data_IF_326256258122
#
_entry.id   IF_326256258122
#
_cell.length_a   1.000
_cell.length_b   1.000
_cell.length_c   1.000
_cell.angle_alpha   90.00
_cell.angle_beta   90.00
_cell.angle_gamma   90.00
#
_symmetry.space_group_name_H-M   'P 1'
#
loop_
_entity.id
_entity.type
_entity.pdbx_description
1 polymer ?
#
# COMPACT_ATOMS: atom_id res chain seq x y z
N UNK A 1 18.67 12.46 -22.01
CA UNK A 1 19.54 12.88 -21.15
C UNK A 1 19.83 11.56 -20.75
N UNK A 2 19.27 9.85 -21.37
CA UNK A 2 19.65 8.98 -21.15
C UNK A 2 18.91 8.36 -20.01
N UNK A 3 17.98 9.17 -19.38
CA UNK A 3 17.21 8.51 -18.24
C UNK A 3 16.08 7.89 -17.90
N UNK A 4 15.60 7.34 -17.83
CA UNK A 4 14.38 6.78 -17.63
C UNK A 4 13.40 6.47 -16.19
N UNK A 5 12.26 7.06 -16.31
CA UNK A 5 11.65 6.47 -14.99
C UNK A 5 11.33 5.19 -14.24
N UNK A 6 11.52 4.82 -13.10
CA UNK A 6 11.31 4.07 -12.40
C UNK A 6 9.72 4.28 -11.54
N UNK A 7 10.25 5.79 -10.48
CA UNK A 7 8.57 5.99 -9.97
C UNK A 7 8.27 7.19 -10.42
N UNK A 8 7.72 8.12 -10.21
CA UNK A 8 6.82 8.89 -10.71
C UNK A 8 8.03 10.33 -9.96
N UNK A 9 8.21 9.96 -9.33
CA UNK A 9 9.77 11.07 -9.05
C UNK A 9 11.08 10.62 -9.16
N UNK A 10 11.20 9.49 -9.57
CA UNK A 10 12.11 8.76 -9.27
C UNK A 10 13.01 8.47 -11.22
N UNK A 11 14.44 8.62 -11.44
CA UNK A 11 14.83 8.81 -12.99
C UNK A 11 16.13 7.72 -12.24
N UNK A 12 16.71 7.05 -13.51
CA UNK A 12 17.69 6.22 -13.29
C UNK A 12 18.05 6.55 -14.44
N UNK A 13 19.63 6.10 -14.82
CA UNK A 13 20.36 5.95 -15.80
C UNK A 13 20.65 4.56 -16.19
N UNK A 14 19.90 3.87 -17.28
CA UNK A 14 20.14 2.33 -17.56
C UNK A 14 21.82 1.78 -17.78
N UNK A 15 22.12 1.04 -16.56
CA UNK A 15 23.72 0.66 -16.42
C UNK A 15 24.43 1.11 -15.94
N UNK A 16 23.80 2.91 -15.31
CA UNK A 16 25.11 3.00 -14.09
C UNK A 16 24.45 2.48 -12.51
N UNK A 17 22.83 2.26 -12.66
CA UNK A 17 22.16 2.30 -11.00
C UNK A 17 21.13 1.61 -11.13
N UNK A 18 20.32 1.03 -11.02
CA UNK A 18 19.15 0.57 -10.60
C UNK A 18 18.47 0.69 -9.10
N UNK A 19 17.37 0.52 -9.30
CA UNK A 19 16.49 0.94 -8.42
C UNK A 19 15.36 -0.15 -7.60
N UNK A 20 15.92 -1.47 -7.85
CA UNK A 20 15.27 -2.59 -7.98
C UNK A 20 14.71 -2.84 -6.47
N UNK A 21 15.29 -2.88 -5.79
CA UNK A 21 15.29 -3.20 -4.48
C UNK A 21 13.85 -2.41 -3.84
N UNK A 22 13.84 -0.64 -3.72
CA UNK A 22 12.98 0.20 -3.43
C UNK A 22 11.49 0.03 -4.18
N UNK A 23 11.48 -1.09 -5.98
CA UNK A 23 10.55 -0.97 -6.32
C UNK A 23 9.56 -2.14 -5.65
N UNK A 24 10.38 -3.69 -5.48
CA UNK A 24 10.25 -4.49 -4.94
C UNK A 24 9.40 -4.17 -3.45
N UNK A 25 9.59 -3.41 -2.85
CA UNK A 25 8.82 -3.20 -1.40
C UNK A 25 7.27 -2.77 -2.05
N UNK A 26 6.90 -2.13 -3.21
CA UNK A 26 5.74 -2.22 -3.04
C UNK A 26 4.71 -2.92 -3.42
N UNK A 27 5.20 -4.19 -4.15
CA UNK A 27 4.61 -5.94 -3.83
C UNK A 27 4.34 -6.12 -2.91
N UNK A 28 4.33 -5.71 -1.66
CA UNK A 28 3.20 -6.02 -0.59
C UNK A 28 4.41 -7.30 -0.46
N UNK A 29 5.88 -7.43 -0.43
CA UNK A 29 6.47 -8.60 -0.35
C UNK A 29 7.28 -8.41 1.62
N UNK A 30 7.95 -9.24 2.08
CA UNK A 30 8.53 -9.22 3.46
C UNK A 30 9.83 -8.51 2.95
N UNK A 31 9.97 -7.53 4.29
CA UNK A 31 10.85 -6.70 4.14
C UNK A 31 11.49 -6.46 5.55
N UNK A 32 12.43 -7.31 5.41
CA UNK A 32 13.55 -6.69 6.84
C UNK A 32 14.33 -5.68 7.23
N UNK A 33 14.03 -5.01 7.57
CA UNK A 33 14.73 -3.46 7.64
C UNK A 33 16.06 -3.68 9.40
N UNK A 34 16.55 -3.24 9.07
CA UNK A 34 17.96 -2.80 10.21
C UNK A 34 18.42 -1.57 9.92
N UNK A 35 18.86 -1.14 11.78
CA UNK A 35 19.04 0.28 11.87
C UNK A 35 18.25 0.79 12.34
N UNK A 36 18.16 2.15 13.11
CA UNK A 36 17.77 3.04 13.92
C UNK A 36 16.88 4.34 13.10
N UNK A 37 15.93 3.67 13.21
CA UNK A 37 14.08 4.03 12.41
C UNK A 37 14.22 3.55 11.37
N UNK A 38 14.69 2.26 11.21
CA UNK A 38 14.63 1.29 9.85
C UNK A 38 13.22 1.09 9.91
N UNK A 39 11.97 0.79 8.71
CA UNK A 39 10.83 0.57 8.68
C UNK A 39 11.02 -1.00 7.78
N UNK A 40 10.07 -1.65 8.42
CA UNK A 40 9.84 -2.90 8.04
C UNK A 40 8.85 -3.14 7.96
N UNK A 41 8.36 -4.79 7.01
CA UNK A 41 7.45 -5.08 7.03
C UNK A 41 7.36 -6.61 7.02
N UNK A 42 7.24 -7.56 8.11
CA UNK A 42 6.58 -8.82 7.72
C UNK A 42 4.87 -9.14 7.41
N UNK A 43 4.49 -10.12 6.84
CA UNK A 43 2.77 -10.10 6.35
C UNK A 43 2.46 -9.67 7.47
N UNK A 44 1.08 -8.88 7.26
CA UNK A 44 0.30 -8.25 8.05
C UNK A 44 1.18 -7.37 9.54
N UNK A 45 2.43 -6.96 9.51
CA UNK A 45 2.96 -6.71 10.74
C UNK A 45 4.22 -5.82 10.27
N UNK A 46 3.46 -4.33 9.63
CA UNK A 46 4.76 -3.33 9.62
C UNK A 46 5.31 -2.97 11.11
N UNK A 47 6.67 -2.80 11.40
CA UNK A 47 7.13 -2.65 12.13
C UNK A 47 8.22 -1.60 11.94
N UNK A 48 8.54 -0.75 13.17
CA UNK A 48 9.67 0.07 13.10
C UNK A 48 10.65 0.21 14.29
N UNK A 49 11.71 0.25 13.84
CA UNK A 49 12.67 -0.02 15.03
C UNK A 49 12.94 1.57 15.92
N UNK A 50 13.48 1.14 16.95
CA UNK A 50 13.66 2.68 17.60
C UNK A 50 15.08 3.88 16.62
N UNK A 51 14.14 4.50 17.06
CA UNK A 51 14.64 6.39 16.22
C UNK A 51 15.79 6.79 17.15
N UNK A 52 16.37 6.14 18.28
CA UNK A 52 17.31 6.87 18.93
C UNK A 52 18.51 5.92 19.45
N UNK A 53 19.72 6.21 18.37
CA UNK A 53 20.92 5.50 18.89
C UNK A 53 21.18 4.71 19.91
N UNK A 54 20.83 5.40 21.61
CA UNK A 54 21.84 4.73 22.44
C UNK A 54 20.69 3.55 22.85
N UNK A 55 19.18 3.66 22.77
CA UNK A 55 18.41 2.72 23.02
C UNK A 55 18.25 1.25 21.96
N UNK A 56 18.60 2.11 20.76
CA UNK A 56 18.97 1.00 19.71
C UNK A 56 19.98 0.28 20.10
N UNK A 57 20.81 0.74 20.71
CA UNK A 57 22.34 -0.13 20.94
C UNK A 57 21.77 -0.88 22.00
N UNK A 58 21.43 -0.59 23.34
CA UNK A 58 21.14 -1.28 24.61
C UNK A 58 20.27 -2.41 24.10
N UNK A 59 19.31 -2.42 23.67
CA UNK A 59 18.24 -3.83 23.18
C UNK A 59 19.28 -4.78 22.37
N UNK A 60 20.22 -4.54 21.13
CA UNK A 60 21.42 -4.98 20.40
C UNK A 60 22.35 -5.84 21.67
N UNK A 61 22.76 -4.96 22.48
CA UNK A 61 23.35 -5.65 23.47
C UNK A 61 22.89 -6.53 24.75
N UNK A 62 21.70 -6.38 24.85
CA UNK A 62 20.54 -7.63 25.35
C UNK A 62 20.60 -8.73 24.14
N UNK A 63 20.72 -8.45 23.34
CA UNK A 63 20.34 -9.78 22.51
C UNK A 63 18.70 -9.62 22.13
N UNK A 64 18.27 -8.61 21.98
CA UNK A 64 16.57 -7.90 21.54
C UNK A 64 16.67 -7.59 20.47
N UNK A 65 15.63 -7.75 19.71
CA UNK A 65 15.29 -6.51 18.83
C UNK A 65 14.53 -5.59 18.64
N UNK A 66 15.60 -4.63 18.07
CA UNK A 66 15.38 -3.07 18.31
C UNK A 66 13.80 -2.23 18.15
N UNK A 67 12.90 -2.64 18.09
CA UNK A 67 11.99 -2.63 17.76
C UNK A 67 11.20 -1.76 18.40
N UNK A 68 10.25 -1.03 17.66
CA UNK A 68 9.64 0.27 18.85
C UNK A 68 8.38 0.03 18.50
N UNK A 69 7.69 -0.12 17.81
CA UNK A 69 6.18 0.07 17.35
C UNK A 69 6.27 -1.26 16.11
N UNK A 70 5.01 -1.83 16.49
CA UNK A 70 4.66 -3.33 15.67
C UNK A 70 2.83 -2.99 15.00
N UNK A 71 2.60 -2.38 14.05
CA UNK A 71 0.90 -1.83 14.05
C UNK A 71 0.35 -2.86 13.03
N UNK A 72 -0.11 -3.79 13.85
CA UNK A 72 -1.03 -5.16 12.63
C UNK A 72 -1.87 -4.51 12.02
N UNK A 73 -1.72 -5.24 10.54
CA UNK A 73 -2.64 -4.95 9.45
C UNK A 73 -4.27 -5.68 10.12
N UNK A 74 -4.99 -5.87 9.59
CA UNK A 74 -6.38 -6.62 9.23
C UNK A 74 -5.74 -7.84 8.15
N UNK A 75 -6.76 -8.11 7.52
CA UNK A 75 -6.59 -8.77 5.94
C UNK A 75 -7.02 -7.94 5.00
N UNK A 76 -7.91 -7.18 5.37
CA UNK A 76 -8.48 -6.01 4.51
C UNK A 76 -7.69 -4.87 4.48
N UNK A 77 -7.01 -4.67 5.40
CA UNK A 77 -5.76 -3.52 5.01
C UNK A 77 -4.52 -3.66 4.23
N UNK A 78 -3.74 -4.98 4.63
CA UNK A 78 -3.02 -5.65 3.88
C UNK A 78 -3.89 -6.05 2.58
N UNK A 79 -4.65 -6.30 2.18
CA UNK A 79 -5.36 -6.33 0.75
C UNK A 79 -5.21 -4.87 0.04
N UNK A 80 -5.55 -4.19 1.26
CA UNK A 80 -5.58 -2.44 0.30
C UNK A 80 -4.26 -1.91 0.19
N UNK A 81 -3.74 -2.37 1.44
CA UNK A 81 -2.23 -1.55 1.02
C UNK A 81 -1.59 -2.09 -0.45
N UNK A 82 -1.47 -3.43 -0.43
CA UNK A 82 -0.92 -4.17 -1.79
C UNK A 82 -1.80 -3.15 -3.30
N UNK A 83 -3.28 -3.66 -3.06
CA UNK A 83 -3.84 -2.77 -4.29
C UNK A 83 -3.35 -0.95 -4.52
N UNK A 84 -3.10 -0.82 -3.58
CA UNK A 84 -2.58 1.03 -3.51
C UNK A 84 -1.37 1.06 -4.12
N UNK A 85 -0.39 0.20 -3.56
CA UNK A 85 1.21 0.61 -3.79
C UNK A 85 1.12 -0.03 -4.88
N UNK A 86 0.89 -1.47 -5.49
CA UNK A 86 0.77 -1.82 -7.18
C UNK A 86 0.17 -0.46 -8.15
N UNK A 87 -1.38 -0.27 -7.86
CA UNK A 87 -1.84 0.97 -8.80
C UNK A 87 -0.70 2.35 -8.51
N UNK A 88 0.20 2.69 -7.74
CA UNK A 88 0.95 3.98 -7.54
C UNK A 88 2.48 3.73 -7.86
N UNK A 89 3.09 2.42 -7.80
CA UNK A 89 4.09 2.23 -8.44
C UNK A 89 4.55 0.89 -9.63
N UNK A 90 3.64 0.45 -9.39
CA UNK A 90 3.56 -0.89 -10.97
C UNK A 90 2.32 -1.12 -11.43
N UNK A 91 2.39 -2.48 -11.07
CA UNK A 91 0.84 -2.90 -12.28
C UNK A 91 -0.04 -3.84 -11.22
N UNK A 92 -1.37 -3.67 -10.88
CA UNK A 92 -2.04 -4.43 -10.45
C UNK A 92 -1.98 -5.73 -10.83
N UNK A 93 -2.01 -6.85 -10.60
CA UNK A 93 -2.40 -8.42 -11.40
C UNK A 93 -3.56 -8.60 -10.53
N UNK A 94 -4.95 -8.40 -11.19
CA UNK A 94 -6.72 -9.00 -10.46
C UNK A 94 -6.53 -10.32 -10.06
N UNK A 95 -5.91 -11.22 -11.27
CA UNK A 95 -5.76 -12.41 -10.78
C UNK A 95 -4.72 -13.10 -9.67
N UNK A 96 -3.87 -12.55 -9.33
CA UNK A 96 -2.98 -12.53 -8.39
C UNK A 96 -3.38 -12.38 -6.94
N UNK A 97 -4.16 -10.71 -7.18
CA UNK A 97 -4.90 -10.43 -5.58
C UNK A 97 -6.62 -10.82 -5.62
N UNK A 98 -7.12 -12.00 -6.17
CA UNK A 98 -7.98 -12.78 -6.07
C UNK A 98 -7.33 -14.37 -5.56
N UNK A 99 -6.45 -14.64 -6.11
CA UNK A 99 -5.81 -16.08 -5.68
C UNK A 99 -5.02 -15.74 -4.03
N UNK A 100 -4.45 -14.47 -4.38
CA UNK A 100 -3.81 -14.42 -2.65
C UNK A 100 -5.12 -14.66 -1.67
N UNK A 101 -5.70 -13.46 -1.57
CA UNK A 101 -6.97 -12.35 -0.67
C UNK A 101 -8.25 -13.05 -1.01
N UNK A 102 -8.49 -13.88 -1.95
CA UNK A 102 -9.92 -14.43 -1.97
C UNK A 102 -10.83 -13.32 -2.50
N UNK A 103 -10.42 -11.91 -2.86
CA UNK A 103 -11.29 -11.27 -3.36
C UNK A 103 -11.44 -10.74 -4.77
N UNK A 104 -12.55 -10.91 -5.90
CA UNK A 104 -12.40 -10.12 -6.94
C UNK A 104 -12.83 -8.47 -6.68
N UNK A 105 -11.47 -7.98 -7.11
CA UNK A 105 -11.45 -6.59 -7.27
C UNK A 105 -12.61 -5.63 -8.20
N UNK A 106 -12.94 -6.62 -9.49
CA UNK A 106 -14.24 -6.30 -10.54
C UNK A 106 -15.73 -6.33 -9.77
N UNK A 107 -15.42 -6.86 -8.98
CA UNK A 107 -16.59 -7.10 -8.25
C UNK A 107 -16.90 -5.94 -7.53
N UNK A 108 -16.10 -5.55 -6.39
CA UNK A 108 -15.59 -5.40 -5.16
C UNK A 108 -15.92 -3.71 -5.82
N UNK A 109 -14.97 -3.41 -6.76
CA UNK A 109 -14.69 -1.96 -7.03
C UNK A 109 -14.98 -1.35 -8.67
N UNK A 110 -15.94 -2.33 -9.23
CA UNK A 110 -16.37 -2.75 -10.14
C UNK A 110 -16.85 -1.16 -11.11
N UNK A 111 -17.73 -0.10 -10.35
CA UNK A 111 -18.23 0.96 -11.07
C UNK A 111 -16.93 2.50 -10.34
N UNK A 112 -15.98 2.03 -9.42
CA UNK A 112 -14.95 2.83 -9.62
C UNK A 112 -13.92 2.55 -10.87
N UNK A 113 -13.42 0.92 -11.08
CA UNK A 113 -12.28 0.95 -11.81
C UNK A 113 -12.99 1.32 -13.39
N UNK A 114 -14.35 1.29 -13.16
CA UNK A 114 -15.03 1.89 -14.97
C UNK A 114 -14.94 2.72 -15.38
N UNK A 115 -15.29 4.01 -14.24
CA UNK A 115 -15.21 5.27 -13.86
C UNK A 115 -14.06 6.01 -14.27
N UNK A 116 -12.82 5.52 -13.58
CA UNK A 116 -11.92 6.02 -13.98
C UNK A 116 -11.03 5.17 -14.66
N UNK A 117 -11.66 4.16 -15.79
CA UNK A 117 -11.15 3.90 -17.46
C UNK A 117 -11.82 4.49 -18.04
N UNK A 118 -12.99 4.82 -17.92
CA UNK A 118 -13.43 5.93 -18.74
C UNK A 118 -13.03 7.29 -18.76
N UNK A 119 -12.26 7.87 -17.77
CA UNK A 119 -11.71 9.33 -17.32
C UNK A 119 -10.38 8.94 -18.16
N UNK A 120 -9.71 7.78 -18.20
CA UNK A 120 -8.38 7.90 -19.17
C UNK A 120 -7.52 7.65 -17.78
N UNK A 121 -7.66 7.70 -16.64
CA UNK A 121 -6.82 7.50 -15.51
C UNK A 121 -6.63 6.42 -14.91
N UNK A 122 -7.32 5.37 -15.54
CA UNK A 122 -6.55 3.97 -15.26
C UNK A 122 -6.83 3.28 -16.83
N UNK A 123 -5.75 1.93 -16.98
CA UNK A 123 -5.45 0.87 -18.43
C UNK A 123 -5.72 -0.17 -17.69
N UNK A 124 -6.48 -1.00 -18.47
CA UNK A 124 -6.47 -2.54 -18.63
C UNK A 124 -5.87 -3.12 -19.52
N UNK A 125 -4.95 -4.27 -19.36
CA UNK A 125 -4.09 -5.41 -20.24
C UNK A 125 -4.62 -6.50 -20.13
N UNK A 126 -5.56 -7.77 -20.21
CA UNK A 126 -6.07 -8.46 -19.84
C UNK A 126 -6.31 -8.53 -18.34
N UNK A 127 -6.09 -9.05 -17.04
CA UNK A 127 -6.16 -9.44 -15.78
C UNK A 127 -4.89 -8.03 -15.38
N UNK A 128 -4.61 -7.47 -16.13
CA UNK A 128 -3.67 -6.05 -15.28
C UNK A 128 -4.20 -4.87 -15.31
N UNK A 129 -3.82 -4.05 -14.05
CA UNK A 129 -4.57 -2.71 -13.98
C UNK A 129 -3.50 -2.04 -13.79
N UNK A 130 -3.30 -0.48 -14.37
CA UNK A 130 -2.56 0.24 -14.50
C UNK A 130 -3.17 1.84 -14.44
N UNK A 131 -2.51 3.19 -13.27
CA UNK A 131 -2.60 4.31 -13.76
C UNK A 131 -2.03 4.70 -15.22
N UNK A 132 -2.42 4.99 -15.81
CA UNK A 132 -1.97 6.17 -17.33
C UNK A 132 -1.28 7.21 -16.94
N UNK A 133 -0.36 7.72 -17.67
CA UNK A 133 0.45 9.31 -17.23
C UNK A 133 -0.16 10.38 -17.81
N UNK A 134 -1.98 10.48 -17.69
CA UNK A 134 -3.10 11.18 -17.92
C UNK A 134 -2.91 11.18 -15.79
N UNK A 135 -2.74 10.29 -15.12
CA UNK A 135 -3.05 10.06 -13.68
C UNK A 135 -2.03 10.43 -13.40
N UNK A 136 -1.05 10.53 -13.33
CA UNK A 136 0.27 11.24 -12.70
C UNK A 136 0.00 12.15 -11.35
N UNK A 137 -0.83 13.02 -11.75
CA UNK A 137 -1.21 13.91 -10.61
C UNK A 137 -1.97 14.06 -9.74
N UNK A 138 -2.78 12.42 -9.72
CA UNK A 138 -3.18 11.95 -9.04
C UNK A 138 -2.86 10.89 -8.15
N UNK A 139 -1.63 10.66 -8.03
CA UNK A 139 -1.41 9.35 -7.51
C UNK A 139 -1.13 9.05 -6.49
N UNK A 140 -1.33 9.81 -5.70
CA UNK A 140 -1.99 9.83 -4.39
C UNK A 140 -3.53 9.41 -3.98
N UNK A 141 -3.82 10.05 -4.90
CA UNK A 141 -5.81 10.10 -4.48
C UNK A 141 -5.80 8.60 -5.02
N UNK A 142 -6.07 8.40 -6.57
CA UNK A 142 -6.70 7.69 -7.20
C UNK A 142 -6.42 5.99 -6.07
N UNK A 143 -4.91 5.68 -5.62
CA UNK A 143 -5.07 4.51 -4.66
C UNK A 143 -5.73 4.54 -4.26
N UNK A 144 -5.89 6.01 -2.70
CA UNK A 144 -6.99 6.27 -1.89
C UNK A 144 -8.18 5.96 -1.78
N UNK A 145 -8.65 6.12 -3.06
CA UNK A 145 -10.24 6.26 -3.44
C UNK A 145 -10.37 4.02 -3.40
N UNK A 146 -9.55 3.34 -3.30
CA UNK A 146 -9.73 1.58 -3.24
C UNK A 146 -9.49 1.65 -1.67
N UNK A 147 -9.51 2.59 -0.85
CA UNK A 147 -9.58 2.25 0.85
C UNK A 147 -10.72 1.98 1.10
N UNK A 148 -10.79 1.11 2.48
CA UNK A 148 -12.17 0.75 3.01
C UNK A 148 -13.13 2.18 2.98
N UNK A 149 -14.46 2.10 2.88
CA UNK A 149 -15.53 2.69 2.71
C UNK A 149 -15.74 3.33 4.24
N UNK A 150 -15.40 1.86 5.02
CA UNK A 150 -15.67 2.30 6.26
C UNK A 150 -14.82 2.81 7.05
N UNK A 151 -13.63 2.64 6.71
CA UNK A 151 -11.98 3.53 7.13
C UNK A 151 -11.93 4.66 6.37
N UNK A 152 -12.61 4.95 5.16
CA UNK A 152 -12.89 6.67 5.15
C UNK A 152 -13.60 6.71 5.67
N UNK A 153 -15.08 6.46 6.12
CA UNK A 153 -16.00 7.01 6.93
C UNK A 153 -15.43 7.25 8.28
N UNK A 154 -14.64 6.45 8.65
CA UNK A 154 -13.91 6.41 10.18
C UNK A 154 -12.84 7.65 10.10
N UNK A 155 -12.20 7.78 9.25
CA UNK A 155 -11.47 8.86 9.29
C UNK A 155 -12.00 10.57 8.72
N UNK A 156 -13.24 10.42 8.12
CA UNK A 156 -13.83 11.92 8.00
C UNK A 156 -15.13 11.69 9.15
N UNK A 157 -15.10 11.12 10.18
CA UNK A 157 -15.70 11.12 11.38
C UNK A 157 -14.83 11.62 12.67
N UNK A 158 -13.46 12.17 12.30
CA UNK A 158 -12.57 13.14 13.33
C UNK A 158 -13.27 14.08 13.81
N UNK A 159 -12.86 14.15 14.90
CA UNK A 159 -13.68 15.64 15.75
C UNK A 159 -13.45 16.98 14.54
N UNK A 160 -14.44 18.10 14.54
CA UNK A 160 -13.79 19.08 13.76
C UNK A 160 -12.72 20.07 13.99
N UNK A 161 -11.41 19.84 15.23
CA UNK A 161 -10.69 20.09 15.84
C UNK A 161 -10.02 19.62 14.77
N UNK A 162 -9.72 18.53 14.49
CA UNK A 162 -8.78 17.37 14.46
C UNK A 162 -8.67 17.97 13.04
N UNK A 163 -9.90 17.66 12.25
CA UNK A 163 -9.75 17.90 10.31
C UNK A 163 -9.23 19.73 10.28
N UNK A 164 -9.56 20.42 11.32
CA UNK A 164 -8.72 22.05 11.44
C UNK A 164 -7.66 21.89 10.90
N UNK A 165 -6.89 20.80 12.00
CA UNK A 165 -5.39 20.87 12.15
C UNK A 165 -4.84 19.98 11.17
N UNK A 166 -5.69 18.85 10.61
CA UNK A 166 -5.11 17.87 9.37
C UNK A 166 -6.38 17.98 8.62
N UNK A 167 -6.36 18.82 7.47
CA UNK A 167 -7.69 18.97 6.45
C UNK A 167 -7.46 17.75 5.67
N UNK A 168 -8.18 16.82 5.55
CA UNK A 168 -8.29 15.38 4.98
C UNK A 168 -8.39 15.82 3.45
N UNK A 169 -7.68 15.25 2.46
CA UNK A 169 -7.82 15.90 0.94
C UNK A 169 -8.81 15.83 0.29
N UNK A 170 -9.45 17.29 -0.28
CA UNK A 170 -10.98 17.09 -0.52
C UNK A 170 -11.88 15.69 -1.10
N UNK A 171 -10.67 15.12 -1.72
CA UNK A 171 -11.33 13.91 -2.80
C UNK A 171 -11.83 12.88 -1.93
N UNK A 172 -11.45 12.44 -0.76
CA UNK A 172 -11.91 11.53 0.47
C UNK A 172 -13.33 11.93 0.78
N UNK A 173 -13.70 13.64 1.06
CA UNK A 173 -14.60 14.04 1.16
C UNK A 173 -15.73 14.03 0.18
N UNK A 174 -15.38 13.85 -1.07
CA UNK A 174 -16.67 13.77 -2.30
C UNK A 174 -16.85 12.67 -2.72
N UNK A 175 -15.81 11.42 -2.30
CA UNK A 175 -16.07 10.06 -3.02
C UNK A 175 -16.59 9.19 -1.57
N UNK A 176 -17.61 9.58 -1.28
CA UNK A 176 -18.34 8.89 0.00
C UNK A 176 -18.28 7.24 0.36
N UNK A 177 -18.45 7.02 -1.37
CA UNK A 177 -18.39 5.32 -0.89
C UNK A 177 -18.25 4.74 -2.58
N UNK A 178 -17.03 4.17 -2.88
CA UNK A 178 -16.28 4.05 -3.93
C UNK A 178 -16.25 2.27 -4.20
N UNK A 179 -16.93 1.46 -3.04
CA UNK A 179 -16.89 0.08 -3.28
C UNK A 179 -18.36 -0.01 -3.60
N UNK A 180 -18.25 -1.29 -4.74
CA UNK A 180 -19.84 -2.08 -5.03
C UNK A 180 -20.10 -2.47 -4.12
N UNK A 181 -19.39 -3.57 -3.53
CA UNK A 181 -19.84 -4.76 -2.49
C UNK A 181 -18.86 -4.73 -1.66
N UNK A 182 -18.98 -5.71 -0.52
CA UNK A 182 -18.29 -5.84 0.90
C UNK A 182 -16.98 -6.48 0.38
N UNK A 183 -16.02 -5.80 1.04
CA UNK A 183 -15.09 -6.73 1.19
C UNK A 183 -14.76 -7.64 1.93
N UNK A 184 -14.60 -9.23 1.11
CA UNK A 184 -14.24 -10.43 2.29
C UNK A 184 -13.23 -11.15 1.84
N UNK A 185 -12.32 -11.00 2.61
CA UNK A 185 -11.34 -11.52 2.65
C UNK A 185 -10.99 -12.65 3.50
N UNK A 186 -10.50 -13.41 2.10
CA UNK A 186 -10.15 -14.87 2.61
C UNK A 186 -8.58 -15.09 2.29
N UNK A 187 -8.27 -15.47 3.37
CA UNK A 187 -6.60 -15.75 3.07
C UNK A 187 -6.47 -17.43 3.53
N UNK A 188 -5.11 -18.11 2.38
CA UNK A 188 -5.13 -19.25 2.52
C UNK A 188 -4.33 -19.38 4.00
N UNK A 189 -4.86 -20.66 4.61
CA UNK A 189 -4.39 -21.23 5.45
C UNK A 189 -2.47 -21.75 5.64
N UNK A 190 -2.03 -20.93 6.62
CA UNK A 190 -0.98 -20.60 6.63
C UNK A 190 -0.66 -21.83 7.98
N UNK A 191 -0.22 -22.86 7.04
CA UNK A 191 0.41 -23.95 8.48
C UNK A 191 1.52 -23.57 8.73
N UNK A 192 2.03 -22.49 9.35
CA UNK A 192 3.27 -22.73 10.38
C UNK A 192 3.79 -23.98 11.59
N UNK A 193 4.76 -24.23 11.04
CA UNK A 193 4.98 -25.65 12.21
C UNK A 193 5.32 -25.44 13.35
N UNK A 194 4.88 -25.56 14.61
CA UNK A 194 5.26 -24.61 15.73
C UNK A 194 6.75 -24.69 15.78
N UNK A 195 7.30 -23.45 16.63
CA UNK A 195 8.85 -23.59 17.40
C UNK A 195 9.11 -24.57 18.01
N UNK A 196 9.74 -25.40 17.58
CA UNK A 196 10.31 -26.83 18.46
C UNK A 196 11.96 -26.03 19.34
#
# INVERSE_FOLDING_TARGET
MGYEPVLQNVFVQPGRGSYRHQVRRWDNLPLVSLGISAQGYAPRMPYQNVGALKPYYQLLDEGRLPIATVDPLTPEMELIREVSSCLRFTRLDLGNIQRKYGVDLDYVFGDLITTLQKLGYLQRDGDSLQMTGKAAYYNNIIPMLFAPDTFKQQMLSLPEEYLAEYPVPQVMVQAGSTQSAAINVQLPSTHHPAPG
#
